data_IF_548062624786
#
_entry.id   IF_548062624786
#
_cell.length_a   1.000
_cell.length_b   1.000
_cell.length_c   1.000
_cell.angle_alpha   90.00
_cell.angle_beta   90.00
_cell.angle_gamma   90.00
#
_symmetry.space_group_name_H-M   'P 1'
#
loop_
_entity.id
_entity.type
_entity.pdbx_description
1 polymer ?
#
# COMPACT_ATOMS: atom_id res chain seq x y z
N UNK A 1 -7.17 1.63 0.98
CA UNK A 1 -6.75 2.14 -0.13
C UNK A 1 -7.90 2.17 -1.32
N UNK A 2 -8.66 1.49 -1.60
CA UNK A 2 -9.61 1.81 -3.27
C UNK A 2 -10.53 2.92 -2.91
N UNK A 3 -10.69 4.03 -1.77
CA UNK A 3 -11.33 4.82 -1.61
C UNK A 3 -10.58 5.78 -1.59
N UNK A 4 -9.22 6.07 -2.01
CA UNK A 4 -8.26 7.73 -1.63
C UNK A 4 -7.96 7.76 -2.99
N UNK A 5 -8.73 7.12 -4.49
CA UNK A 5 -8.87 7.79 -5.92
C UNK A 5 -9.02 8.71 -6.10
N UNK A 6 -8.65 10.01 -6.50
CA UNK A 6 -8.98 11.47 -6.90
C UNK A 6 -9.18 12.33 -5.64
N UNK A 7 -8.47 12.07 -4.54
CA UNK A 7 -8.05 12.32 -3.75
C UNK A 7 -6.79 12.88 -3.32
N UNK A 8 -6.01 14.13 -2.78
CA UNK A 8 -4.93 14.46 -2.45
C UNK A 8 -5.00 14.98 -0.60
N UNK A 9 -3.70 14.46 -0.10
CA UNK A 9 -3.49 15.05 1.59
C UNK A 9 -1.85 15.34 1.51
N UNK A 10 -1.68 16.74 2.63
CA UNK A 10 -0.26 16.85 2.84
C UNK A 10 0.46 15.36 3.09
N UNK A 11 -0.21 14.66 4.40
CA UNK A 11 0.48 13.71 5.35
C UNK A 11 -0.65 12.57 4.68
N UNK A 12 0.28 11.57 4.63
CA UNK A 12 -0.53 9.86 4.46
C UNK A 12 0.57 8.69 5.22
N UNK A 13 -0.44 8.28 6.12
CA UNK A 13 -0.20 7.01 6.61
C UNK A 13 -0.69 5.55 6.04
N UNK A 14 0.27 5.25 5.43
CA UNK A 14 0.45 3.67 5.27
C UNK A 14 0.40 2.67 6.33
N UNK A 15 -0.55 2.28 7.02
CA UNK A 15 -0.36 1.24 8.11
C UNK A 15 -0.46 0.14 7.89
N UNK A 16 0.17 -1.12 8.71
CA UNK A 16 0.08 -2.48 8.30
C UNK A 16 0.86 -3.07 7.24
N UNK A 17 1.96 -2.16 6.65
CA UNK A 17 2.64 -3.15 5.70
C UNK A 17 3.55 -4.50 6.33
N UNK A 18 2.94 -5.42 6.23
CA UNK A 18 3.41 -6.53 6.40
C UNK A 18 3.13 -7.71 5.57
N UNK A 19 4.37 -8.90 6.04
CA UNK A 19 3.68 -10.23 5.04
C UNK A 19 2.38 -10.73 5.24
N UNK A 20 1.19 -11.08 4.70
CA UNK A 20 0.25 -11.69 5.14
C UNK A 20 -0.78 -10.88 4.70
N UNK A 21 -0.36 -9.50 5.08
CA UNK A 21 -1.42 -7.99 4.78
C UNK A 21 -1.66 -7.50 3.34
N UNK A 22 -0.11 -6.70 2.90
CA UNK A 22 0.25 -6.47 2.04
C UNK A 22 1.22 -7.32 1.35
N UNK A 23 0.89 -7.49 -0.25
CA UNK A 23 -0.10 -8.32 -0.19
C UNK A 23 -0.75 -9.09 0.34
N UNK A 24 -2.20 -9.08 0.13
CA UNK A 24 -3.20 -10.20 1.11
C UNK A 24 -2.96 -11.61 0.54
N UNK A 25 -2.83 -12.56 1.46
CA UNK A 25 -2.51 -13.89 1.35
C UNK A 25 -3.05 -14.55 -0.19
N UNK A 26 -4.67 -13.87 -0.30
CA UNK A 26 -5.45 -14.98 -1.65
C UNK A 26 -4.25 -14.28 -2.79
N UNK A 27 -3.29 -13.08 -3.08
CA UNK A 27 -2.58 -12.71 -4.11
C UNK A 27 -1.44 -12.88 -4.16
N UNK A 28 -1.87 -14.75 -5.15
CA UNK A 28 -0.25 -15.33 -5.66
C UNK A 28 -0.62 -15.29 -7.52
N UNK A 29 -1.55 -14.84 -7.89
CA UNK A 29 -0.83 -14.67 -9.58
C UNK A 29 0.00 -13.22 -9.69
N UNK A 30 0.80 -13.32 -10.58
CA UNK A 30 1.34 -12.14 -10.96
C UNK A 30 0.36 -10.67 -10.93
N UNK A 31 -0.79 -11.53 -11.67
CA UNK A 31 -1.75 -10.43 -12.23
C UNK A 31 -2.07 -9.91 -10.95
N UNK A 32 -2.41 -10.48 -9.77
CA UNK A 32 -3.07 -10.20 -8.85
C UNK A 32 -1.86 -9.21 -7.84
N UNK A 33 -0.41 -9.71 -7.40
CA UNK A 33 0.40 -9.24 -6.96
C UNK A 33 0.07 -7.09 -8.20
N UNK A 34 0.22 -7.45 -9.08
CA UNK A 34 0.80 -6.28 -10.20
C UNK A 34 -0.78 -5.55 -9.71
N UNK A 35 -1.86 -5.74 -9.28
CA UNK A 35 -3.16 -4.94 -9.03
C UNK A 35 -2.46 -4.40 -7.49
N UNK A 36 -2.20 -5.25 -6.25
CA UNK A 36 -1.83 -4.86 -4.84
C UNK A 36 -0.80 -3.42 -5.35
N UNK A 37 0.05 -4.04 -6.18
CA UNK A 37 1.40 -2.77 -6.34
C UNK A 37 0.98 -1.78 -6.73
N UNK A 38 -0.23 -1.52 -7.58
CA UNK A 38 -1.07 -0.24 -8.31
C UNK A 38 -1.79 0.27 -7.29
N UNK A 39 -2.29 -0.76 -6.62
CA UNK A 39 -2.97 -0.21 -5.29
C UNK A 39 -2.24 1.03 -4.04
N UNK A 40 -1.07 0.08 -3.71
CA UNK A 40 -0.26 0.57 -3.17
C UNK A 40 0.68 2.34 -3.73
N UNK A 41 0.81 1.99 -5.04
CA UNK A 41 1.58 3.55 -5.92
C UNK A 41 0.06 4.54 -5.47
N UNK A 42 -0.90 4.18 -6.11
CA UNK A 42 -1.69 5.18 -5.98
C UNK A 42 -2.06 5.52 -4.65
N UNK A 43 -2.03 4.56 -3.61
CA UNK A 43 -1.98 4.88 -1.99
C UNK A 43 -0.82 6.22 -1.82
N UNK A 44 -0.21 5.83 -2.31
CA UNK A 44 1.16 6.39 -1.94
C UNK A 44 1.79 7.75 -2.90
N UNK A 45 1.09 7.70 -3.51
CA UNK A 45 0.88 9.17 -5.02
C UNK A 45 -0.13 10.34 -4.44
N UNK A 46 -0.61 9.89 -3.00
CA UNK A 46 -1.99 10.93 -2.33
C UNK A 46 -0.90 11.81 -1.47
N UNK A 47 0.51 11.34 -1.31
CA UNK A 47 0.84 12.60 -0.84
C UNK A 47 1.44 13.67 -1.05
N UNK A 48 1.23 14.61 -0.56
CA UNK A 48 1.56 15.56 -1.33
C UNK A 48 3.02 16.06 -0.38
N UNK A 49 2.93 16.11 0.74
CA UNK A 49 4.32 16.25 1.73
C UNK A 49 5.22 15.03 2.11
N UNK A 50 4.19 14.96 3.00
CA UNK A 50 4.91 13.15 3.60
C UNK A 50 4.33 11.71 3.47
N UNK A 51 5.11 10.85 3.18
CA UNK A 51 4.61 9.52 3.09
C UNK A 51 5.16 9.15 4.77
N UNK A 52 4.35 8.47 5.43
CA UNK A 52 4.91 7.41 6.33
C UNK A 52 4.49 6.05 6.60
N UNK A 53 4.91 5.08 6.08
CA UNK A 53 5.02 3.51 6.15
C UNK A 53 4.99 3.25 7.44
N UNK A 54 3.76 2.38 7.94
CA UNK A 54 4.44 1.85 9.13
C UNK A 54 3.67 0.27 9.12
N UNK A 55 4.57 -0.78 9.55
CA UNK A 55 4.67 -2.20 9.94
C UNK A 55 4.77 -2.28 11.00
N UNK A 56 4.66 -4.03 11.42
CA UNK A 56 5.06 -4.85 12.45
C UNK A 56 5.58 -6.38 11.94
N UNK A 57 6.43 -6.70 12.72
CA UNK A 57 6.59 -8.13 12.84
C UNK A 57 7.43 -8.03 11.06
N UNK A 58 7.39 -9.54 10.31
CA UNK A 58 7.52 -9.57 8.94
C UNK A 58 6.87 -8.44 7.94
N UNK A 59 7.67 -7.38 7.83
CA UNK A 59 7.68 -6.55 6.90
C UNK A 59 7.55 -7.11 5.19
N UNK A 60 6.48 -6.63 4.79
CA UNK A 60 5.71 -6.73 3.45
C UNK A 60 7.24 -6.72 2.15
N UNK A 61 6.84 -7.68 1.52
CA UNK A 61 7.92 -8.06 -0.03
C UNK A 61 7.28 -7.20 -1.18
N UNK A 62 6.41 -5.60 -0.75
CA UNK A 62 6.19 -4.61 -1.64
C UNK A 62 7.09 -3.42 -1.00
N UNK A 63 7.47 -3.05 0.26
CA UNK A 63 7.86 -2.14 0.49
C UNK A 63 9.75 -1.90 0.78
#
# INVERSE_FOLDING_TARGET
MHRVKGLEFEHVFIAGMRAGVMPPAWAVTEADLLRERCLLHVAASRARETLTVTGWGKMSALV
#
